data_IF_000713820563
#
_entry.id   IF_000713820563
#
_cell.length_a   1.000
_cell.length_b   1.000
_cell.length_c   1.000
_cell.angle_alpha   90.00
_cell.angle_beta   90.00
_cell.angle_gamma   90.00
#
_symmetry.space_group_name_H-M   'P 1'
#
loop_
_entity.id
_entity.type
_entity.pdbx_description
1 polymer ?
#
# COMPACT_ATOMS: atom_id res chain seq x y z
N UNK A 1 10.09 4.14 -7.52
CA UNK A 1 9.19 4.11 -7.10
C UNK A 1 7.65 4.08 -7.52
N UNK A 2 7.19 3.46 -8.19
CA UNK A 2 5.76 3.47 -8.62
C UNK A 2 4.80 4.23 -7.80
N UNK A 3 4.27 5.23 -8.31
CA UNK A 3 2.89 5.78 -7.64
C UNK A 3 2.03 4.50 -6.71
N UNK A 4 1.63 4.19 -5.47
CA UNK A 4 1.05 3.19 -5.03
C UNK A 4 -0.95 3.84 -6.06
N UNK A 5 -0.88 5.03 -6.01
CA UNK A 5 -2.22 5.63 -6.16
C UNK A 5 -2.86 5.27 -8.27
N UNK A 6 -1.37 5.38 -8.47
CA UNK A 6 -1.13 4.88 -10.02
C UNK A 6 -2.08 3.74 -10.47
N UNK A 7 -1.24 2.50 -9.32
CA UNK A 7 -1.16 1.22 -9.30
C UNK A 7 -2.80 0.69 -9.23
N UNK A 8 -3.73 1.51 -8.01
CA UNK A 8 -4.74 1.50 -7.40
C UNK A 8 -5.96 1.72 -8.65
N UNK A 9 -5.61 3.51 -9.38
CA UNK A 9 -6.28 3.64 -10.13
C UNK A 9 -6.91 3.12 -11.52
N UNK A 10 -5.49 2.76 -11.69
CA UNK A 10 -5.21 2.06 -13.69
C UNK A 10 -4.51 0.36 -13.17
N UNK A 11 -4.99 -0.09 -12.33
CA UNK A 11 -4.23 -1.79 -12.02
C UNK A 11 -4.10 -2.42 -13.50
N UNK A 12 -4.64 -2.82 -13.98
CA UNK A 12 -4.96 -2.98 -15.85
C UNK A 12 -3.90 -2.33 -16.55
N UNK A 13 -3.92 -1.18 -16.77
CA UNK A 13 -3.15 -0.27 -17.61
C UNK A 13 -1.62 -0.57 -17.09
N UNK A 14 -1.28 -0.47 -16.04
CA UNK A 14 -0.09 -0.73 -15.02
C UNK A 14 0.37 -2.33 -15.41
N UNK A 15 -0.55 -3.32 -14.78
CA UNK A 15 -0.56 -4.40 -15.34
C UNK A 15 -0.01 -4.83 -16.48
N UNK A 16 -0.37 -4.41 -17.82
CA UNK A 16 0.07 -4.69 -19.00
C UNK A 16 1.25 -3.81 -19.32
N UNK A 17 1.31 -2.79 -18.91
CA UNK A 17 2.57 -2.17 -19.06
C UNK A 17 3.83 -3.13 -18.44
N UNK A 18 3.66 -3.25 -17.18
CA UNK A 18 4.31 -4.24 -16.35
C UNK A 18 4.75 -5.58 -17.39
N UNK A 19 3.91 -6.10 -17.61
CA UNK A 19 4.15 -7.42 -17.91
C UNK A 19 5.23 -8.13 -19.78
N UNK A 20 4.43 -6.27 -20.79
CA UNK A 20 5.55 -6.11 -21.59
C UNK A 20 7.25 -5.84 -21.39
N UNK A 21 7.32 -5.80 -20.23
CA UNK A 21 8.84 -5.62 -19.65
C UNK A 21 9.10 -7.34 -18.71
N UNK A 22 8.11 -7.60 -17.82
CA UNK A 22 8.72 -8.91 -17.30
C UNK A 22 7.42 -8.97 -16.74
N UNK A 23 7.08 -10.72 -17.52
CA UNK A 23 5.26 -11.60 -16.64
C UNK A 23 5.54 -11.98 -15.26
N UNK A 24 6.94 -11.57 -14.57
CA UNK A 24 6.98 -12.12 -13.05
C UNK A 24 6.25 -11.12 -12.72
N UNK A 25 6.36 -9.93 -12.85
CA UNK A 25 5.99 -8.51 -12.11
C UNK A 25 4.02 -8.33 -11.93
N UNK A 26 3.69 -9.30 -12.63
CA UNK A 26 2.07 -9.85 -12.80
C UNK A 26 1.80 -9.69 -11.26
N UNK A 27 2.28 -10.97 -10.38
CA UNK A 27 2.13 -11.77 -8.89
C UNK A 27 2.08 -10.78 -8.27
N UNK A 28 3.57 -9.72 -8.57
CA UNK A 28 4.02 -8.40 -7.33
C UNK A 28 3.04 -7.91 -7.50
N UNK A 29 2.31 -7.14 -8.23
CA UNK A 29 1.52 -6.47 -8.61
C UNK A 29 -0.22 -6.63 -7.69
N UNK A 30 -0.33 -7.48 -8.15
CA UNK A 30 -1.70 -8.47 -7.50
C UNK A 30 -1.59 -8.23 -5.87
N UNK A 31 -0.25 -8.52 -5.52
CA UNK A 31 0.41 -8.67 -3.50
C UNK A 31 0.09 -7.13 -3.29
N UNK A 32 0.96 -6.22 -4.03
CA UNK A 32 0.66 -5.09 -3.61
C UNK A 32 -1.01 -4.31 -3.72
N UNK A 33 -1.74 -4.69 -4.35
CA UNK A 33 -3.03 -4.21 -4.19
C UNK A 33 -3.95 -4.97 -3.30
N UNK A 34 -3.37 -6.26 -3.11
CA UNK A 34 -3.81 -7.00 -1.82
C UNK A 34 -3.50 -6.57 -0.51
N UNK A 35 -2.25 -6.09 -0.34
CA UNK A 35 -1.52 -5.63 0.87
C UNK A 35 -2.13 -3.74 0.88
N UNK A 36 -2.53 -2.91 -0.16
CA UNK A 36 -3.37 -1.87 -0.29
C UNK A 36 -4.84 -1.87 0.53
N UNK A 37 -5.19 -3.14 0.23
CA UNK A 37 -6.69 -2.96 0.46
C UNK A 37 -6.51 -3.24 1.98
N UNK A 38 -6.07 -4.46 2.33
CA UNK A 38 -5.72 -4.49 3.96
C UNK A 38 -5.27 -3.54 4.87
N UNK A 39 -4.65 -2.89 4.24
CA UNK A 39 -3.98 -1.84 4.87
C UNK A 39 -5.08 -0.13 5.10
N UNK A 40 -6.02 -0.13 3.96
CA UNK A 40 -6.61 0.65 4.01
C UNK A 40 -8.16 0.37 5.08
N UNK A 41 -8.54 -0.95 4.86
CA UNK A 41 -9.23 -1.48 5.78
C UNK A 41 -8.86 -1.47 7.30
N UNK A 42 -7.63 -2.10 7.50
CA UNK A 42 -7.22 -1.53 9.13
C UNK A 42 -6.94 -0.70 9.63
N UNK A 43 -6.69 0.82 8.63
CA UNK A 43 -7.11 2.37 8.83
C UNK A 43 -8.19 2.41 9.27
N UNK A 44 -9.33 2.16 8.57
CA UNK A 44 -10.34 2.59 8.84
C UNK A 44 -11.01 2.46 10.07
N UNK A 45 -10.99 0.81 10.05
CA UNK A 45 -11.08 -0.05 11.86
C UNK A 45 -10.38 0.80 12.98
N UNK A 46 -9.26 1.38 12.87
CA UNK A 46 -8.27 1.93 13.47
C UNK A 46 -8.67 3.38 13.82
N UNK A 47 -8.95 4.20 13.14
CA UNK A 47 -9.84 5.48 13.19
C UNK A 47 -10.98 5.20 13.84
N UNK A 48 -11.55 4.54 13.62
CA UNK A 48 -13.07 4.10 14.00
C UNK A 48 -12.90 4.01 15.91
N UNK A 49 -12.38 2.79 15.83
CA UNK A 49 -11.51 2.59 17.80
C UNK A 49 -11.23 4.01 18.02
N UNK A 50 -10.34 4.67 17.72
CA UNK A 50 -9.55 5.41 18.43
C UNK A 50 -11.00 6.81 18.62
N UNK A 51 -11.76 7.05 17.63
CA UNK A 51 -12.57 7.74 18.20
C UNK A 51 -13.78 7.33 19.51
N UNK A 52 -13.78 6.07 19.10
CA UNK A 52 -15.05 5.66 19.93
C UNK A 52 -14.20 5.71 21.93
N UNK A 53 -12.85 5.29 21.83
CA UNK A 53 -11.91 5.34 22.70
C UNK A 53 -11.61 6.94 23.03
N UNK A 54 -11.66 8.05 22.33
CA UNK A 54 -11.46 9.29 22.48
C UNK A 54 -13.43 9.97 23.26
N UNK A 55 -14.24 9.17 22.73
CA UNK A 55 -15.75 9.58 22.98
C UNK A 55 -15.85 8.74 24.21
N UNK A 56 -15.70 7.35 24.81
CA UNK A 56 -15.42 7.05 26.20
C UNK A 56 -14.76 7.64 27.27
N UNK A 57 -13.81 8.07 26.74
CA UNK A 57 -12.50 9.03 27.69
C UNK A 57 -13.37 10.54 28.24
N UNK A 58 -13.69 11.08 27.06
CA UNK A 58 -15.14 12.37 27.56
C UNK A 58 -16.13 11.88 29.00
N UNK A 59 -16.50 10.68 28.68
CA UNK A 59 -17.87 10.04 29.03
C UNK A 59 -17.05 9.64 30.76
N UNK A 60 -16.18 9.09 30.74
CA UNK A 60 -15.78 8.72 32.09
C UNK A 60 -15.19 9.66 32.79
N UNK A 61 -14.44 10.80 32.32
CA UNK A 61 -14.16 12.70 32.91
C UNK A 61 -15.67 12.80 33.39
N UNK A 62 -16.39 12.70 32.51
CA UNK A 62 -18.01 13.49 33.31
C UNK A 62 -18.40 12.56 34.09
N UNK A 63 -18.53 11.69 34.10
CA UNK A 63 -19.04 10.29 35.33
C UNK A 63 -18.17 10.86 36.54
N UNK A 64 -16.96 11.08 36.61
CA UNK A 64 -15.50 10.97 37.52
C UNK A 64 -16.32 12.33 38.23
N UNK A 65 -16.56 13.28 37.35
CA UNK A 65 -16.67 14.70 37.63
C UNK A 65 -17.76 14.97 38.99
N UNK A 66 -18.68 13.98 38.31
CA UNK A 66 -20.22 13.84 38.78
C UNK A 66 -20.38 12.53 40.68
N UNK A 67 -19.03 12.35 40.32
CA UNK A 67 -19.05 11.32 41.95
C UNK A 67 -19.40 9.45 41.47
N UNK A 68 -20.28 9.47 40.07
CA UNK A 68 -20.64 8.27 39.44
C UNK A 68 -19.51 7.18 39.62
N UNK A 69 -19.80 5.88 38.95
CA UNK A 69 -19.03 5.11 38.89
C UNK A 69 -18.50 4.79 37.08
N UNK A 70 -17.25 4.50 36.93
CA UNK A 70 -16.72 4.53 35.52
C UNK A 70 -15.74 3.23 35.33
N UNK A 71 -15.64 2.28 36.46
CA UNK A 71 -15.08 1.26 36.05
C UNK A 71 -15.15 0.34 35.03
N UNK A 72 -16.70 -0.08 34.25
CA UNK A 72 -17.31 -0.39 33.58
C UNK A 72 -16.00 0.11 32.11
N UNK A 73 -16.76 1.60 31.95
CA UNK A 73 -16.41 2.28 30.67
C UNK A 73 -14.29 2.25 30.85
N UNK A 74 -13.95 2.25 32.37
CA UNK A 74 -12.45 2.41 31.94
C UNK A 74 -12.10 0.87 31.94
N UNK A 75 -12.20 0.17 31.69
CA UNK A 75 -12.12 -1.18 31.38
C UNK A 75 -12.48 -1.52 30.07
N UNK A 76 -13.10 -1.49 29.55
CA UNK A 76 -14.03 -1.37 28.16
C UNK A 76 -13.18 -0.91 27.32
N UNK A 77 -12.13 1.03 27.95
CA UNK A 77 -11.02 1.27 27.24
C UNK A 77 -10.11 0.70 26.78
N UNK A 78 -9.58 0.14 28.18
CA UNK A 78 -8.30 -0.69 28.35
C UNK A 78 -8.46 -1.75 26.95
N UNK A 79 -9.16 -2.65 27.10
CA UNK A 79 -9.45 -3.10 25.81
C UNK A 79 -9.39 -2.81 24.23
N UNK A 80 -9.88 -1.58 24.54
CA UNK A 80 -9.87 -1.06 23.26
C UNK A 80 -8.83 -0.45 22.72
N UNK A 81 -7.94 -0.20 23.93
CA UNK A 81 -6.40 -0.06 23.71
C UNK A 81 -5.68 -0.56 23.18
N UNK A 82 -5.95 -2.31 23.53
CA UNK A 82 -5.41 -3.35 23.41
C UNK A 82 -5.00 -3.71 21.85
N UNK A 83 -6.60 -3.52 21.29
CA UNK A 83 -7.38 -3.82 20.04
C UNK A 83 -6.36 -2.75 19.10
N UNK A 84 -6.42 -1.46 19.44
CA UNK A 84 -5.91 -0.28 18.64
C UNK A 84 -4.42 -0.80 18.33
N UNK A 85 -3.10 -0.73 19.60
CA UNK A 85 -1.92 -1.46 19.17
C UNK A 85 -1.89 -2.80 18.68
N UNK A 86 -2.71 -3.25 18.75
CA UNK A 86 -2.80 -4.75 17.28
C UNK A 86 -2.76 -4.76 16.40
N UNK A 87 -3.54 -3.80 15.69
CA UNK A 87 -4.11 -3.22 14.09
C UNK A 87 -3.16 -2.14 14.20
N UNK A 88 -2.39 -1.34 15.10
CA UNK A 88 -1.14 -0.26 14.78
C UNK A 88 -0.03 -1.21 14.21
N UNK A 89 -0.05 -2.34 14.69
CA UNK A 89 1.42 -2.86 14.47
C UNK A 89 1.02 -4.10 12.96
N UNK A 90 -0.24 -4.43 13.31
CA UNK A 90 -0.49 -4.83 11.85
C UNK A 90 -0.18 -4.28 10.35
N UNK A 91 -0.76 -2.61 10.27
CA UNK A 91 -0.65 -1.36 9.61
C UNK A 91 0.75 -1.80 9.58
N UNK A 92 1.86 -0.86 10.63
CA UNK A 92 3.20 -0.94 10.23
C UNK A 92 3.70 -2.28 9.54
N UNK A 93 3.93 -3.50 9.81
CA UNK A 93 4.04 -4.62 8.99
C UNK A 93 3.65 -4.36 7.49
N UNK A 94 2.28 -4.13 7.12
CA UNK A 94 2.07 -3.93 6.12
C UNK A 94 2.69 -2.83 5.14
N UNK A 95 2.84 -1.86 6.05
CA UNK A 95 3.40 -0.81 5.45
C UNK A 95 5.03 -0.77 4.72
N UNK A 96 5.24 -1.47 5.92
CA UNK A 96 6.93 -1.60 5.34
C UNK A 96 6.99 -2.91 4.43
N UNK A 97 6.48 -4.06 4.44
CA UNK A 97 6.10 -5.18 3.04
C UNK A 97 5.62 -4.18 1.70
N UNK A 98 4.58 -3.36 1.82
CA UNK A 98 4.41 -2.71 0.55
C UNK A 98 5.65 -1.90 -0.15
N UNK A 99 6.42 -0.83 1.02
CA UNK A 99 7.02 -0.43 0.77
C UNK A 99 8.50 -1.30 -0.13
N UNK A 100 8.45 -2.43 0.42
CA UNK A 100 9.92 -3.09 -0.14
C UNK A 100 9.57 -3.40 -1.83
N UNK A 101 7.83 -3.66 -1.69
CA UNK A 101 7.47 -4.44 -2.69
C UNK A 101 7.40 -3.31 -3.78
N UNK A 102 6.88 -2.39 -3.00
CA UNK A 102 7.13 -1.34 -4.16
C UNK A 102 8.10 -0.47 -4.82
N UNK A 103 9.43 -0.79 -4.00
CA UNK A 103 10.60 -0.69 -4.52
C UNK A 103 11.44 -1.60 -5.31
N UNK A 104 10.79 -2.60 -5.21
CA UNK A 104 11.20 -3.86 -6.73
C UNK A 104 10.78 -3.58 -7.91
N UNK A 105 9.41 -2.67 -7.76
CA UNK A 105 8.69 -2.75 -8.70
C UNK A 105 8.99 -2.14 -9.57
N UNK A 106 9.89 -2.02 -11.46
CA UNK A 106 10.34 -0.84 -12.09
C UNK A 106 9.29 0.08 -12.95
N UNK A 107 10.18 0.88 -13.11
CA UNK A 107 8.86 2.07 -13.81
C UNK A 107 7.92 1.30 -14.88
N UNK A 108 6.81 1.59 -15.29
CA UNK A 108 6.02 1.08 -16.70
C UNK A 108 6.52 1.93 -17.72
N UNK A 109 7.09 0.97 -18.64
CA UNK A 109 7.22 1.39 -20.20
C UNK A 109 6.62 2.44 -20.74
N UNK A 110 7.01 3.42 -21.82
CA UNK A 110 5.82 4.44 -22.42
C UNK A 110 5.25 3.05 -23.51
N UNK A 111 4.51 3.90 -24.15
CA UNK A 111 3.29 3.38 -24.97
C UNK A 111 4.09 3.31 -26.09
N UNK A 112 5.12 3.99 -26.53
CA UNK A 112 5.69 3.73 -27.65
C UNK A 112 7.00 2.89 -27.93
N UNK A 113 7.41 2.33 -26.45
CA UNK A 113 8.52 1.54 -25.97
C UNK A 113 7.90 0.15 -27.17
N UNK A 114 8.51 -0.35 -27.52
CA UNK A 114 8.18 -1.80 -28.44
C UNK A 114 8.06 -2.92 -27.30
N UNK A 115 6.85 -3.91 -27.90
CA UNK A 115 7.30 -5.20 -26.80
C UNK A 115 8.33 -6.14 -27.50
N UNK A 116 9.35 -6.53 -26.86
CA UNK A 116 10.29 -7.75 -27.17
C UNK A 116 10.85 -7.53 -26.38
N UNK A 117 12.20 -8.70 -26.51
CA UNK A 117 13.34 -9.26 -25.52
C UNK A 117 14.62 -8.33 -26.04
N UNK A 118 15.58 -8.21 -25.56
CA UNK A 118 17.14 -7.40 -25.65
C UNK A 118 17.53 -7.48 -27.50
N UNK A 119 16.98 -8.82 -28.00
CA UNK A 119 17.09 -9.33 -29.81
C UNK A 119 16.32 -8.57 -30.35
N UNK A 120 14.88 -7.92 -29.79
CA UNK A 120 13.55 -7.42 -30.78
C UNK A 120 14.09 -5.62 -31.08
N UNK A 121 15.20 -5.32 -30.11
CA UNK A 121 15.71 -3.55 -30.02
C UNK A 121 15.22 -3.14 -31.70
N UNK A 122 15.18 -1.94 -31.67
CA UNK A 122 15.03 -1.38 -33.44
C UNK A 122 15.90 -0.40 -33.30
N UNK A 123 16.96 -0.58 -34.44
CA UNK A 123 17.19 0.74 -34.58
C UNK A 123 17.03 1.48 -35.00
N UNK A 124 16.99 2.78 -34.47
CA UNK A 124 16.30 4.02 -34.75
C UNK A 124 17.48 4.52 -36.44
N UNK A 125 18.83 4.49 -35.54
CA UNK A 125 20.08 5.25 -36.38
C UNK A 125 21.22 4.79 -36.61
N UNK A 126 22.09 4.86 -37.75
CA UNK A 126 23.23 4.29 -38.04
C UNK A 126 23.52 5.76 -38.51
N UNK A 127 25.57 5.83 -38.41
CA UNK A 127 26.20 7.07 -38.63
C UNK A 127 27.50 6.25 -39.24
N UNK A 128 28.08 6.74 -40.03
CA UNK A 128 29.34 6.20 -40.68
C UNK A 128 28.87 4.99 -41.43
N UNK A 129 29.82 4.04 -41.97
CA UNK A 129 29.94 2.80 -42.72
C UNK A 129 30.87 2.14 -42.22
N UNK A 130 30.28 0.84 -42.05
CA UNK A 130 31.53 -0.05 -41.36
C UNK A 130 32.58 -0.20 -42.01
N UNK A 131 34.12 -0.83 -41.64
CA UNK A 131 35.11 -0.76 -42.61
C UNK A 131 35.17 -1.79 -43.25
N UNK A 132 35.40 -2.12 -44.23
CA UNK A 132 35.68 -3.31 -44.97
C UNK A 132 37.41 -3.50 -45.04
N UNK A 133 37.37 -5.15 -44.26
CA UNK A 133 38.92 -5.72 -44.01
C UNK A 133 38.54 -6.86 -44.71
#
# INVERSE_FOLDING_TARGET
MLDIRRIRLAPEAVRNALMKRDPELAPILEHVLLLDKERREALMVVNGLKAERNTASKKVGELKRKGEDAEELVTAMRVTGDRISKIDDKIRTIDQELQDLLLAIPNTPLDEVPEGHEDENRTEKMWGDAPTF
#
